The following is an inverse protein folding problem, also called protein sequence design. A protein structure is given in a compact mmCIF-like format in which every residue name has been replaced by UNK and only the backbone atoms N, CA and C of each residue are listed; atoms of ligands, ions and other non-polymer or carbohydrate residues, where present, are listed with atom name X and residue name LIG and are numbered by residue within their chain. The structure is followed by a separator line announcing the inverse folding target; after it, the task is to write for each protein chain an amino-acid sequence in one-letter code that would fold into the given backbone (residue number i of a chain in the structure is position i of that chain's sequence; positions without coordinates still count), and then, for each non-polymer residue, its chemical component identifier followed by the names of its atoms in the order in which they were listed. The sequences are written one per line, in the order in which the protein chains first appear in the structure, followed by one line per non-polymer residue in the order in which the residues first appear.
data_IF_741825399162
#
_entry.id   IF_741825399162
#
_cell.length_a   1.000
_cell.length_b   1.000
_cell.length_c   1.000
_cell.angle_alpha   90.00
_cell.angle_beta   90.00
_cell.angle_gamma   90.00
#
_symmetry.space_group_name_H-M   'P 1'
#
loop_
_entity.id
_entity.type
_entity.pdbx_description
1 polymer ?
#
# COMPACT_ATOMS: atom_id res chain seq x y z
N UNK A 1 25.68 12.02 8.78
CA UNK A 1 25.25 12.16 10.11
C UNK A 1 23.66 12.76 10.23
N UNK A 2 23.40 13.89 9.63
CA UNK A 2 22.38 14.43 9.66
C UNK A 2 21.18 13.23 8.97
N UNK A 3 21.11 12.58 8.07
CA UNK A 3 20.39 11.65 7.69
C UNK A 3 20.36 10.63 8.53
N UNK A 4 21.10 10.02 8.95
CA UNK A 4 21.06 8.63 9.77
C UNK A 4 20.34 8.91 11.36
N UNK A 5 20.69 10.46 12.11
CA UNK A 5 20.00 10.76 12.79
C UNK A 5 18.72 11.53 12.99
N UNK A 6 18.24 12.20 11.76
CA UNK A 6 16.59 12.09 11.38
C UNK A 6 15.78 10.82 11.37
N UNK A 7 16.57 9.95 10.45
CA UNK A 7 15.63 8.57 10.70
C UNK A 7 15.67 7.70 11.61
N UNK A 8 16.65 8.26 12.69
CA UNK A 8 16.38 7.44 14.25
C UNK A 8 15.47 8.14 14.56
N UNK A 9 15.77 9.46 14.80
CA UNK A 9 14.29 10.22 15.49
C UNK A 9 12.81 10.18 15.27
N UNK A 10 12.67 9.60 13.65
CA UNK A 10 11.44 8.84 12.89
C UNK A 10 11.17 7.73 13.82
N UNK A 11 11.92 6.86 14.10
CA UNK A 11 11.75 5.27 14.69
C UNK A 11 11.44 5.62 15.96
N UNK A 12 12.08 6.29 17.04
CA UNK A 12 12.23 6.76 17.97
C UNK A 12 10.36 7.40 17.97
N UNK A 13 10.33 8.29 17.36
CA UNK A 13 9.07 8.88 17.35
C UNK A 13 7.81 8.08 17.24
N UNK A 14 7.87 6.56 16.49
CA UNK A 14 6.66 6.09 16.50
C UNK A 14 6.82 5.50 17.75
N UNK A 15 7.97 4.67 18.34
CA UNK A 15 8.05 4.78 20.08
C UNK A 15 7.62 5.76 20.73
N UNK A 16 7.76 6.57 20.72
CA UNK A 16 6.88 7.60 21.27
C UNK A 16 5.06 8.05 21.13
N UNK A 17 4.50 7.61 19.99
CA UNK A 17 3.33 7.44 19.89
C UNK A 17 2.95 6.67 20.60
N UNK A 18 3.14 5.23 20.77
CA UNK A 18 3.21 4.01 21.65
C UNK A 18 3.23 4.37 22.99
N UNK A 19 4.25 5.02 23.82
CA UNK A 19 4.16 5.49 25.03
C UNK A 19 2.56 6.55 24.75
N UNK A 20 2.06 6.85 24.20
CA UNK A 20 1.07 7.88 24.25
C UNK A 20 -0.33 7.16 24.19
N UNK A 21 -0.63 5.73 23.67
CA UNK A 21 -1.22 4.94 23.38
C UNK A 21 -1.96 5.53 22.59
N UNK A 22 -1.53 5.95 20.93
CA UNK A 22 -2.07 6.08 20.13
C UNK A 22 -2.63 4.68 19.72
N UNK A 23 -4.14 5.67 18.85
CA UNK A 23 -4.67 4.72 18.38
C UNK A 23 -5.66 4.39 17.17
N UNK A 24 -4.74 5.43 16.33
CA UNK A 24 -5.48 5.97 14.62
C UNK A 24 -4.17 5.09 13.84
N UNK A 25 -3.91 3.86 14.08
CA UNK A 25 -3.25 3.24 13.08
C UNK A 25 -4.22 2.68 11.74
N UNK A 26 -3.62 2.79 10.46
CA UNK A 26 -4.32 2.51 9.55
C UNK A 26 -4.67 0.76 9.20
N UNK A 27 -5.79 0.74 8.97
CA UNK A 27 -5.97 -0.53 8.76
C UNK A 27 -4.88 -1.32 7.27
N UNK A 28 -3.52 -1.41 7.25
CA UNK A 28 -2.55 -1.85 6.12
C UNK A 28 -3.03 -2.76 4.87
N UNK A 29 -4.62 -3.84 5.30
CA UNK A 29 -4.82 -4.13 4.41
C UNK A 29 -5.85 -3.94 3.37
N UNK A 30 -6.73 -2.92 3.82
CA UNK A 30 -6.94 -1.73 3.37
C UNK A 30 -6.25 -1.44 2.35
N UNK A 31 -5.20 -0.70 2.51
CA UNK A 31 -4.22 -0.35 1.53
C UNK A 31 -4.11 -1.09 0.25
N UNK A 32 -4.11 -2.23 0.64
CA UNK A 32 -3.74 -3.44 -0.53
C UNK A 32 -4.82 -3.59 -1.40
N UNK A 33 -6.09 -3.58 -0.95
CA UNK A 33 -7.09 -3.34 -2.09
C UNK A 33 -7.51 -2.34 -2.94
N UNK A 34 -6.72 -0.78 -2.12
CA UNK A 34 -7.23 0.39 -2.38
C UNK A 34 -7.51 0.43 -4.16
N UNK A 35 -9.07 1.29 -4.56
CA UNK A 35 -9.46 1.22 -6.16
C UNK A 35 -8.58 2.23 -6.70
N UNK A 36 -8.52 1.62 -7.83
CA UNK A 36 -7.72 2.50 -8.68
C UNK A 36 -8.65 3.36 -9.44
N UNK A 37 -9.30 4.30 -8.97
CA UNK A 37 -10.86 5.35 -9.61
C UNK A 37 -9.89 6.63 -9.75
N UNK A 38 -10.48 6.83 -11.74
CA UNK A 38 -10.57 7.87 -12.01
C UNK A 38 -10.23 9.43 -11.59
N UNK A 39 -11.38 9.17 -10.74
CA UNK A 39 -11.43 10.50 -10.35
C UNK A 39 -10.70 10.68 -8.81
N UNK A 40 -11.00 9.46 -8.31
CA UNK A 40 -9.87 9.55 -7.01
C UNK A 40 -8.42 10.09 -7.42
N UNK A 41 -8.13 9.76 -8.08
CA UNK A 41 -6.66 9.84 -8.88
C UNK A 41 -6.28 11.48 -8.96
N UNK A 42 -7.52 11.75 -9.89
CA UNK A 42 -7.47 13.44 -10.08
C UNK A 42 -7.71 14.08 -9.22
N UNK A 43 -8.67 13.75 -7.83
CA UNK A 43 -9.08 14.88 -7.01
C UNK A 43 -7.61 14.82 -6.12
N UNK A 44 -7.23 13.27 -5.98
CA UNK A 44 -5.61 13.42 -4.91
C UNK A 44 -4.50 13.93 -5.62
N UNK A 45 -4.39 14.07 -7.01
CA UNK A 45 -3.49 15.19 -7.72
C UNK A 45 -3.87 16.38 -7.03
N UNK A 46 -4.61 16.91 -7.52
CA UNK A 46 -5.47 18.53 -7.20
C UNK A 46 -5.31 18.97 -5.70
N UNK A 47 -6.30 18.21 -4.83
CA UNK A 47 -5.41 18.07 -3.27
C UNK A 47 -4.22 18.41 -2.75
N UNK A 48 -3.37 17.37 -3.84
CA UNK A 48 -1.24 17.84 -3.10
C UNK A 48 -1.10 19.09 -3.92
N UNK A 49 -1.36 19.71 -4.92
CA UNK A 49 -1.65 21.10 -5.64
C UNK A 49 -1.55 22.16 -4.36
N UNK A 50 -3.26 21.99 -3.88
CA UNK A 50 -3.12 22.75 -3.14
C UNK A 50 -2.81 22.78 -1.77
N UNK A 51 -2.25 21.52 -1.18
CA UNK A 51 -1.48 21.68 0.02
C UNK A 51 0.11 22.29 -0.14
N UNK A 52 0.54 22.14 -1.60
CA UNK A 52 1.97 22.74 -1.80
C UNK A 52 1.82 24.07 -2.19
N UNK A 53 0.60 24.64 -2.65
CA UNK A 53 0.64 26.03 -2.72
C UNK A 53 0.21 26.81 -2.09
N UNK A 54 -0.74 26.15 -0.82
CA UNK A 54 -1.16 27.15 0.70
C UNK A 54 0.15 27.11 1.19
N UNK A 55 1.58 26.19 1.57
CA UNK A 55 2.56 26.52 2.02
C UNK A 55 3.59 27.20 1.39
N UNK A 56 3.57 27.53 0.65
CA UNK A 56 4.11 28.58 -0.03
C UNK A 56 3.62 29.67 -0.29
N UNK A 57 2.31 30.17 -0.08
CA UNK A 57 1.44 31.18 -0.18
C UNK A 57 2.30 32.37 0.78
N UNK A 58 2.50 33.62 0.45
CA UNK A 58 2.86 34.00 1.34
C UNK A 58 1.93 35.46 2.21
N UNK A 59 0.80 35.26 1.76
CA UNK A 59 -0.55 35.86 1.71
C UNK A 59 -1.66 35.45 1.93
N UNK A 60 -2.15 35.20 3.68
CA UNK A 60 -2.95 34.59 4.21
C UNK A 60 -4.67 33.76 3.71
N UNK A 61 -5.00 35.02 2.14
CA UNK A 61 -6.04 35.01 1.94
C UNK A 61 -5.68 33.98 1.07
N UNK A 62 -4.64 34.07 0.38
CA UNK A 62 -3.79 33.12 -1.22
C UNK A 62 -4.08 31.85 -0.60
N UNK A 63 -3.24 31.56 0.65
CA UNK A 63 -3.20 30.06 1.88
C UNK A 63 -4.66 29.77 2.08
N UNK A 64 -5.65 30.88 2.85
CA UNK A 64 -6.58 29.90 3.32
C UNK A 64 -7.41 29.73 2.04
N UNK A 65 -7.61 30.10 1.00
CA UNK A 65 -8.22 29.83 -0.51
C UNK A 65 -7.35 28.46 -1.16
N UNK A 66 -6.77 28.21 -0.90
CA UNK A 66 -5.97 26.87 -0.90
C UNK A 66 -6.46 26.04 -0.14
N UNK A 67 -6.59 25.94 0.99
CA UNK A 67 -6.82 25.17 2.09
C UNK A 67 -8.29 24.83 1.76
N UNK A 68 -9.02 26.35 1.98
CA UNK A 68 -10.90 25.93 1.53
C UNK A 68 -11.09 24.98 0.34
N UNK A 69 -9.91 24.98 -1.18
CA UNK A 69 -10.25 24.03 -2.21
C UNK A 69 -9.80 22.57 -1.94
N UNK A 70 -8.36 22.60 -0.84
CA UNK A 70 -8.14 21.20 -0.66
C UNK A 70 -9.25 20.56 0.36
N UNK A 71 -9.65 20.93 1.44
CA UNK A 71 -11.10 20.59 2.23
C UNK A 71 -12.15 20.10 1.33
N UNK A 72 -12.30 21.10 0.20
CA UNK A 72 -13.46 20.76 -0.38
C UNK A 72 -13.53 19.37 -1.30
N UNK A 73 -12.20 19.07 -1.77
CA UNK A 73 -11.90 18.02 -2.69
C UNK A 73 -11.90 16.83 -1.80
N UNK A 74 -11.06 17.06 -0.51
CA UNK A 74 -11.13 15.75 0.73
C UNK A 74 -12.56 15.43 1.05
N UNK A 75 -13.46 16.22 1.41
CA UNK A 75 -15.00 15.97 1.25
C UNK A 75 -15.45 15.31 -0.05
N UNK A 76 -15.37 15.83 -1.49
CA UNK A 76 -15.74 15.07 -2.38
C UNK A 76 -14.85 13.87 -2.63
N UNK A 77 -13.78 13.38 -2.12
CA UNK A 77 -13.06 11.66 -2.46
C UNK A 77 -13.62 10.97 -1.00
N UNK A 78 -14.20 11.76 0.63
CA UNK A 78 -14.35 10.71 1.11
C UNK A 78 -16.07 9.88 1.06
N UNK A 79 -16.61 10.63 0.31
CA UNK A 79 -18.14 10.45 -0.09
C UNK A 79 -17.90 9.11 -1.19
N UNK A 80 -16.38 9.41 -2.19
CA UNK A 80 -16.53 8.26 -3.24
C UNK A 80 -15.60 7.05 -2.33
N UNK A 81 -14.53 7.61 -1.56
CA UNK A 81 -14.16 5.96 -1.20
C UNK A 81 -14.24 5.41 0.08
N UNK A 82 -15.09 5.93 0.83
CA UNK A 82 -15.82 5.98 2.05
C UNK A 82 -14.90 5.20 3.11
N UNK A 83 -14.13 4.04 3.34
CA UNK A 83 -13.32 4.02 4.19
C UNK A 83 -12.08 3.81 3.75
N UNK A 84 -11.70 3.44 2.64
CA UNK A 84 -10.78 4.06 2.08
C UNK A 84 -10.08 5.45 2.34
N UNK A 85 -10.59 6.54 2.62
CA UNK A 85 -10.70 7.61 2.70
C UNK A 85 -9.95 7.50 4.49
N UNK A 86 -10.66 6.93 5.23
CA UNK A 86 -10.32 6.69 6.44
C UNK A 86 -8.44 5.87 6.70
N UNK A 87 -8.45 4.88 5.58
CA UNK A 87 -6.87 4.77 5.63
C UNK A 87 -6.39 5.45 5.68
N UNK A 88 -6.44 6.37 4.35
CA UNK A 88 -5.52 7.17 3.95
C UNK A 88 -5.13 8.48 5.08
N UNK A 89 -6.26 9.09 5.42
CA UNK A 89 -5.78 9.60 6.86
C UNK A 89 -5.59 9.36 7.97
N UNK A 90 -5.51 8.04 8.44
CA UNK A 90 -4.47 7.61 9.41
C UNK A 90 -3.70 7.33 9.21
N UNK A 91 -3.24 6.76 7.66
CA UNK A 91 -1.95 6.82 7.31
C UNK A 91 -0.98 8.33 7.51
N UNK A 92 -1.57 9.57 6.92
CA UNK A 92 -1.26 10.70 7.66
C UNK A 92 -1.36 11.16 8.81
N UNK A 93 -1.83 10.39 9.35
CA UNK A 93 -2.21 11.01 10.74
C UNK A 93 -0.73 10.10 11.93
N UNK A 94 -0.28 9.26 11.52
CA UNK A 94 0.73 8.42 11.94
C UNK A 94 2.13 8.73 11.67
N UNK A 95 2.44 8.83 10.23
CA UNK A 95 3.29 8.60 9.39
C UNK A 95 3.61 10.35 8.69
N UNK A 96 2.70 11.30 9.11
CA UNK A 96 2.76 12.88 8.85
C UNK A 96 3.76 13.51 9.63
N UNK A 97 3.23 13.04 11.47
CA UNK A 97 4.00 13.68 12.32
C UNK A 97 5.38 12.72 12.33
N UNK A 98 5.49 12.19 12.18
CA UNK A 98 6.91 11.33 12.22
C UNK A 98 7.82 11.75 11.29
N UNK A 99 7.57 12.20 9.98
CA UNK A 99 8.22 12.70 8.77
C UNK A 99 8.13 14.14 9.31
N UNK A 100 7.54 14.83 9.81
CA UNK A 100 7.56 16.44 10.69
C UNK A 100 9.03 16.37 11.53
N UNK A 101 9.14 15.31 12.19
CA UNK A 101 10.10 15.36 13.90
C UNK A 101 11.35 14.99 12.43
N UNK A 102 11.45 14.26 11.80
CA UNK A 102 12.23 13.56 10.86
C UNK A 102 13.21 14.84 9.97
N UNK A 103 12.08 15.79 9.58
CA UNK A 103 12.35 16.79 8.68
C UNK A 103 13.13 17.97 9.80
N UNK A 104 12.79 18.46 11.12
CA UNK A 104 13.51 19.25 12.02
C UNK A 104 14.13 18.63 12.56
N UNK A 105 14.61 17.27 12.38
CA UNK A 105 15.93 17.06 13.47
C UNK A 105 16.87 17.28 12.16
N UNK A 106 16.78 16.41 11.14
CA UNK A 106 17.77 17.00 9.58
C UNK A 106 18.13 18.59 9.28
N UNK A 107 16.98 18.99 9.93
CA UNK A 107 17.28 20.37 9.27
C UNK A 107 18.10 21.50 10.24
N UNK A 108 17.92 20.94 12.06
CA UNK A 108 19.05 21.13 12.89
C UNK A 108 20.46 20.98 12.60
N UNK A 109 20.57 19.64 12.22
CA UNK A 109 22.15 19.52 12.11
C UNK A 109 22.06 19.80 10.36
N UNK A 110 21.83 20.87 9.51
CA UNK A 110 21.78 20.54 8.17
C UNK A 110 22.52 22.13 8.38
N UNK A 111 23.12 22.16 6.83
CA UNK A 111 23.86 23.66 7.10
C UNK A 111 22.76 24.56 5.77
N UNK A 112 22.01 23.82 5.45
CA UNK A 112 21.08 23.85 4.00
C UNK A 112 19.92 25.07 4.32
N UNK A 113 19.32 25.44 3.64
CA UNK A 113 18.51 26.27 3.72
C UNK A 113 16.89 25.46 4.32
N UNK A 114 15.95 25.85 4.65
CA UNK A 114 14.79 25.14 4.99
C UNK A 114 14.32 24.60 3.60
N UNK A 115 14.27 26.05 2.84
CA UNK A 115 13.64 26.01 1.64
C UNK A 115 14.37 25.12 0.28
N UNK A 116 15.33 24.49 0.95
CA UNK A 116 16.22 23.31 -0.17
C UNK A 116 16.08 22.10 0.37
N UNK A 117 16.03 21.92 1.42
CA UNK A 117 15.59 20.72 2.73
C UNK A 117 13.98 20.52 2.20
N UNK A 118 13.32 21.27 2.23
CA UNK A 118 11.77 20.76 1.40
C UNK A 118 11.51 20.78 0.21
N UNK A 119 12.25 21.43 -0.99
CA UNK A 119 12.16 20.80 -2.32
C UNK A 119 12.37 19.18 -2.23
N UNK A 120 12.73 18.39 -2.11
CA UNK A 120 12.93 17.15 -2.91
C UNK A 120 11.46 16.25 -2.07
N UNK A 121 11.06 16.81 -1.06
CA UNK A 121 9.76 16.43 -0.26
C UNK A 121 8.71 16.97 -1.23
N UNK A 122 8.71 17.84 -1.80
CA UNK A 122 7.82 18.32 -2.52
C UNK A 122 7.32 17.84 -3.60
N UNK A 123 8.67 17.82 -4.56
CA UNK A 123 8.82 16.94 -5.63
C UNK A 123 8.38 16.09 -5.77
N UNK A 124 8.25 15.26 -4.30
CA UNK A 124 7.29 13.89 -3.98
C UNK A 124 5.61 13.77 -4.30
N UNK A 125 5.42 14.92 -2.99
CA UNK A 125 4.56 15.57 -2.82
C UNK A 125 3.51 15.01 -4.45
N UNK A 126 3.79 16.18 -5.01
CA UNK A 126 3.34 16.32 -6.14
C UNK A 126 3.48 15.40 -7.65
N UNK A 127 4.05 14.85 -7.17
CA UNK A 127 4.33 13.60 -8.34
C UNK A 127 3.30 12.33 -8.22
N UNK A 128 2.41 12.78 -9.18
CA UNK A 128 1.09 11.96 -9.01
C UNK A 128 1.56 10.37 -9.55
N UNK A 129 2.70 9.83 -10.52
CA UNK A 129 2.72 9.10 -10.81
C UNK A 129 3.23 7.85 -9.44
N UNK A 130 4.41 8.71 -8.58
CA UNK A 130 4.67 8.08 -7.49
C UNK A 130 3.74 8.06 -6.52
N UNK A 131 2.70 8.82 -6.13
CA UNK A 131 1.59 9.09 -5.39
C UNK A 131 0.72 8.12 -5.61
N UNK A 132 0.19 7.61 -6.77
CA UNK A 132 -0.80 6.49 -7.03
C UNK A 132 0.11 5.05 -6.84
N UNK A 133 1.34 5.21 -7.21
CA UNK A 133 1.77 3.73 -7.17
C UNK A 133 2.26 3.16 -5.93
N UNK A 134 2.86 4.62 -5.03
CA UNK A 134 3.24 4.49 -3.89
C UNK A 134 2.53 4.92 -2.91
N UNK A 135 1.31 4.39 -2.44
CA UNK A 135 -0.29 5.07 -1.68
C UNK A 135 0.57 5.32 -0.48
N UNK A 136 0.70 3.80 0.24
CA UNK A 136 0.95 4.31 1.91
C UNK A 136 2.14 5.59 1.79
N UNK A 137 3.32 5.69 1.03
CA UNK A 137 4.52 6.45 1.45
C UNK A 137 3.92 7.73 0.63
N UNK A 138 3.06 7.77 -0.62
CA UNK A 138 2.62 9.24 -0.69
C UNK A 138 1.75 10.22 0.26
N UNK A 139 0.85 9.37 1.70
CA UNK A 139 0.52 9.73 2.53
C UNK A 139 1.27 10.75 3.44
N UNK A 140 2.59 10.26 3.82
CA UNK A 140 3.82 10.75 4.34
C UNK A 140 3.76 12.22 4.00
N UNK A 141 4.31 12.46 2.96
CA UNK A 141 4.38 13.78 2.06
C UNK A 141 3.08 14.68 2.39
N UNK A 142 1.84 14.29 2.00
CA UNK A 142 0.69 15.07 2.52
C UNK A 142 0.40 15.20 3.83
N UNK A 143 0.67 14.29 4.48
CA UNK A 143 0.81 14.33 6.58
C UNK A 143 1.95 15.57 7.21
N UNK A 144 3.14 15.23 6.25
CA UNK A 144 4.13 16.66 6.35
C UNK A 144 3.99 17.73 6.46
N UNK A 145 3.06 17.86 5.03
CA UNK A 145 3.03 19.24 4.78
C UNK A 145 1.41 19.95 5.35
N UNK A 146 0.74 19.17 5.96
CA UNK A 146 0.03 19.37 7.45
C UNK A 146 0.41 19.63 8.36
N UNK A 147 1.46 18.95 8.79
CA UNK A 147 2.01 19.48 9.97
C UNK A 147 3.15 20.79 9.94
N UNK A 148 3.49 21.16 8.66
CA UNK A 148 4.32 22.46 8.34
C UNK A 148 2.77 23.57 8.29
N UNK A 149 2.02 23.59 7.97
CA UNK A 149 0.94 24.22 7.42
C UNK A 149 0.59 24.39 9.47
N UNK A 150 0.10 23.52 10.04
CA UNK A 150 0.23 23.99 11.56
C UNK A 150 1.00 24.57 12.24
N UNK A 151 1.95 24.59 11.93
CA UNK A 151 3.54 25.51 12.65
C UNK A 151 2.98 27.25 12.57
N UNK A 152 1.96 27.14 11.19
CA UNK A 152 1.35 28.48 10.86
C UNK A 152 0.28 29.29 11.52
N UNK A 153 -0.43 28.25 12.07
CA UNK A 153 -1.41 28.28 12.80
C UNK A 153 -1.62 28.27 14.38
N UNK A 154 -0.75 27.56 14.97
CA UNK A 154 -0.69 27.73 15.89
C UNK A 154 0.85 27.08 16.63
N UNK A 155 1.34 27.70 18.02
CA UNK A 155 2.81 27.09 18.70
C UNK A 155 2.76 25.92 19.31
N UNK A 156 1.82 25.68 19.58
CA UNK A 156 1.75 24.19 20.48
C UNK A 156 0.89 23.89 19.71
N UNK A 157 0.88 23.66 18.42
CA UNK A 157 -0.27 22.55 17.94
C UNK A 157 0.03 20.89 17.99
N UNK A 158 1.25 20.68 18.58
CA UNK A 158 1.84 19.10 18.59
C UNK A 158 1.37 18.59 20.20
N UNK A 159 1.62 19.57 21.38
CA UNK A 159 0.42 19.08 22.18
C UNK A 159 -0.41 18.88 22.15
N UNK A 160 -1.44 20.02 21.61
CA UNK A 160 -3.16 19.61 21.69
C UNK A 160 -3.05 18.69 20.66
N UNK A 161 -2.48 18.12 19.04
CA UNK A 161 -2.83 17.11 19.05
C UNK A 161 -2.32 15.66 19.05
N UNK A 162 -1.24 16.16 20.45
CA UNK A 162 -1.33 15.09 20.95
C UNK A 162 -2.24 14.45 21.61
N UNK A 163 -3.05 14.81 22.66
CA UNK A 163 -4.47 14.83 23.17
C UNK A 163 -5.65 14.94 22.47
N UNK A 164 -5.39 14.63 21.34
CA UNK A 164 -6.48 15.25 20.25
C UNK A 164 -7.25 13.66 19.80
N UNK A 165 -8.29 13.10 19.73
CA UNK A 165 -8.65 12.23 19.60
C UNK A 165 -8.93 11.89 17.54
N UNK A 166 -9.22 13.40 17.28
CA UNK A 166 -9.16 13.56 15.96
C UNK A 166 -7.93 13.40 14.97
N UNK A 167 -8.09 12.74 13.68
CA UNK A 167 -7.59 13.07 12.50
C UNK A 167 -6.55 13.90 12.30
N UNK A 168 -5.18 13.75 11.15
CA UNK A 168 -4.23 15.23 11.20
C UNK A 168 -5.25 15.74 10.44
N UNK A 169 -5.85 15.27 9.31
CA UNK A 169 -7.05 16.12 8.51
C UNK A 169 -7.80 16.97 9.14
N UNK A 170 -8.70 16.27 10.12
CA UNK A 170 -9.52 17.10 11.01
C UNK A 170 -9.30 18.07 11.96
N UNK A 171 -7.75 17.52 12.37
CA UNK A 171 -7.50 18.59 13.52
C UNK A 171 -7.19 19.92 12.88
N UNK A 172 -6.15 19.43 11.24
CA UNK A 172 -6.11 20.85 10.16
C UNK A 172 -7.03 21.49 10.20
N UNK A 173 -8.02 20.69 9.97
CA UNK A 173 -9.46 21.62 9.82
C UNK A 173 -9.86 22.25 10.54
N UNK A 174 -9.62 22.17 11.81
CA UNK A 174 -10.44 22.51 13.15
C UNK A 174 -9.57 24.20 13.36
N UNK A 175 -8.33 24.24 13.08
CA UNK A 175 -7.64 25.35 12.64
C UNK A 175 -7.98 26.58 11.52
N UNK A 176 -8.53 26.48 10.37
CA UNK A 176 -8.66 26.56 9.82
C UNK A 176 -10.11 27.27 9.34
N UNK A 177 -9.97 28.23 8.79
CA UNK A 177 -11.84 28.89 8.42
C UNK A 177 -11.93 28.96 6.89
N UNK A 178 -12.58 27.88 6.64
CA UNK A 178 -12.54 27.23 5.35
C UNK A 178 -13.81 28.62 4.59
N UNK A 179 -13.39 28.85 3.52
CA UNK A 179 -14.51 30.09 2.98
C UNK A 179 -15.35 28.81 2.43
N UNK A 180 -16.84 28.80 2.44
CA UNK A 180 -17.77 27.52 2.24
C UNK A 180 -18.12 28.01 0.45
N UNK A 181 -17.31 27.11 0.12
CA UNK A 181 -17.58 27.03 -1.50
C UNK A 181 -19.01 25.85 -1.61
N UNK A 182 -19.20 25.82 -3.14
CA UNK A 182 -20.24 24.95 -3.75
C UNK A 182 -19.47 23.76 -4.13
N UNK A 183 -20.21 22.62 -3.30
CA UNK A 183 -19.52 20.87 -3.48
C UNK A 183 -19.21 20.84 -5.08
N UNK A 184 -17.84 19.70 -5.19
CA UNK A 184 -17.64 19.70 -6.64
C UNK A 184 -18.53 18.45 -6.65
N UNK A 185 -19.29 18.82 -7.97
CA UNK A 185 -20.38 17.95 -8.76
C UNK A 185 -20.01 16.93 -9.75
N UNK A 186 -19.02 17.77 -10.63
CA UNK A 186 -18.36 17.06 -11.92
C UNK A 186 -16.66 16.81 -11.48
N UNK A 187 -16.49 15.90 -12.08
CA UNK A 187 -14.54 16.01 -12.01
C UNK A 187 -14.24 15.45 -13.42
N UNK A 188 -13.88 16.55 -14.38
CA UNK A 188 -13.28 16.37 -15.18
C UNK A 188 -11.92 15.35 -15.23
N UNK A 189 -11.84 14.24 -15.73
CA UNK A 189 -10.37 13.51 -15.73
C UNK A 189 -9.66 14.27 -16.89
N UNK A 190 -7.97 14.35 -16.34
CA UNK A 190 -7.18 14.76 -17.05
C UNK A 190 -6.09 13.79 -17.73
N UNK A 191 -5.71 14.13 -19.26
CA UNK A 191 -5.19 12.92 -19.85
C UNK A 191 -3.81 12.61 -19.18
N UNK A 192 -3.20 13.87 -18.22
CA UNK A 192 -2.19 13.21 -17.22
C UNK A 192 -2.42 11.98 -16.62
N UNK A 193 -3.87 12.14 -15.78
CA UNK A 193 -4.19 11.41 -14.19
C UNK A 193 -4.68 9.85 -15.78
N UNK A 194 -4.81 9.91 -17.06
CA UNK A 194 -5.16 8.70 -18.00
C UNK A 194 -3.60 8.06 -17.94
N UNK A 195 -2.63 8.88 -18.20
CA UNK A 195 -1.34 8.64 -18.41
C UNK A 195 -0.78 8.20 -17.08
N UNK A 196 -1.14 8.37 -15.68
CA UNK A 196 -0.58 8.33 -14.90
C UNK A 196 -1.35 6.75 -14.64
N UNK A 197 -2.71 6.56 -14.64
CA UNK A 197 -3.42 4.63 -14.11
C UNK A 197 -2.91 3.99 -15.29
N UNK A 198 -2.72 4.29 -16.33
CA UNK A 198 -1.85 3.52 -17.52
C UNK A 198 -0.85 3.12 -16.79
N UNK A 199 0.24 3.72 -16.63
CA UNK A 199 1.52 3.66 -16.12
C UNK A 199 1.66 2.58 -14.88
N UNK A 200 0.93 2.83 -13.79
CA UNK A 200 0.54 2.19 -12.62
C UNK A 200 0.31 0.55 -13.37
N UNK A 201 -0.85 0.82 -13.72
CA UNK A 201 -1.37 -0.66 -13.91
C UNK A 201 -0.39 -1.75 -14.93
N UNK A 202 0.65 -0.87 -15.39
CA UNK A 202 1.24 -1.35 -16.36
C UNK A 202 2.75 -1.73 -15.82
N UNK A 203 2.77 -1.07 -14.49
CA UNK A 203 4.37 -1.36 -13.61
C UNK A 203 3.73 -2.49 -12.77
N UNK A 204 2.61 -2.43 -12.32
CA UNK A 204 2.24 -3.20 -11.30
C UNK A 204 1.94 -4.79 -11.99
N UNK A 205 1.56 -5.01 -13.44
CA UNK A 205 1.44 -6.19 -14.33
C UNK A 205 3.16 -6.40 -14.60
N UNK A 206 3.93 -5.69 -14.67
CA UNK A 206 5.35 -5.95 -14.81
C UNK A 206 6.07 -7.08 -13.57
N UNK A 207 5.42 -6.29 -12.54
CA UNK A 207 6.05 -6.86 -11.32
C UNK A 207 5.83 -8.52 -10.96
N UNK A 208 4.71 -8.92 -11.61
CA UNK A 208 3.88 -10.36 -11.85
C UNK A 208 4.71 -10.94 -13.26
N UNK A 209 4.87 -9.91 -14.22
CA UNK A 209 5.87 -11.05 -15.35
C UNK A 209 6.97 -11.44 -15.08
N UNK A 210 7.64 -10.20 -14.86
CA UNK A 210 8.96 -10.48 -14.02
C UNK A 210 8.85 -11.81 -13.15
N UNK A 211 8.20 -11.53 -12.23
CA UNK A 211 7.99 -12.87 -11.26
C UNK A 211 8.37 -14.16 -11.84
N UNK A 212 6.80 -14.46 -13.06
CA UNK A 212 6.72 -15.31 -13.11
C UNK A 212 7.69 -15.82 -14.60
N UNK A 213 8.07 -15.37 -15.22
CA UNK A 213 9.65 -14.92 -16.13
C UNK A 213 10.82 -15.94 -15.37
N UNK A 214 10.81 -15.81 -14.00
CA UNK A 214 12.00 -16.39 -13.08
C UNK A 214 12.37 -17.50 -13.42
N UNK A 215 13.69 -18.16 -13.39
CA UNK A 215 13.80 -19.36 -13.44
C UNK A 215 13.72 -20.26 -12.61
N UNK A 216 13.28 -21.36 -12.50
CA UNK A 216 13.44 -22.81 -11.41
C UNK A 216 12.59 -23.77 -11.69
N UNK A 217 11.76 -24.20 -11.24
CA UNK A 217 10.70 -25.05 -10.80
C UNK A 217 9.49 -24.17 -10.64
N UNK A 218 8.74 -23.98 -11.07
CA UNK A 218 6.99 -23.46 -11.02
C UNK A 218 6.30 -24.10 -10.22
N UNK A 219 6.11 -23.75 -8.93
CA UNK A 219 5.11 -24.67 -8.16
C UNK A 219 3.89 -24.08 -8.01
N UNK A 220 2.88 -24.64 -7.74
CA UNK A 220 1.36 -24.13 -7.62
C UNK A 220 1.09 -25.50 -6.89
N UNK A 221 0.52 -24.59 -5.90
CA UNK A 221 -0.23 -25.19 -4.59
C UNK A 221 -1.43 -24.83 -4.65
N UNK A 222 -2.49 -25.42 -4.77
CA UNK A 222 -3.80 -25.95 -5.01
C UNK A 222 -4.83 -26.47 -3.48
N UNK A 223 -5.96 -24.73 -3.13
CA UNK A 223 -6.44 -26.08 -2.01
C UNK A 223 -7.11 -24.72 -1.21
N UNK A 224 -7.42 -24.95 0.04
CA UNK A 224 -7.85 -24.10 1.18
C UNK A 224 -6.75 -24.10 2.04
N UNK A 225 -5.90 -22.61 1.51
CA UNK A 225 -4.81 -22.41 2.64
C UNK A 225 -5.35 -21.22 3.33
N UNK A 226 -4.94 -21.30 4.58
CA UNK A 226 -5.32 -20.01 5.36
C UNK A 226 -4.09 -19.27 5.49
N UNK A 227 -4.20 -18.09 5.24
CA UNK A 227 -3.30 -17.23 5.57
C UNK A 227 -3.51 -16.81 6.72
N UNK A 228 -2.17 -17.31 7.59
CA UNK A 228 -1.51 -16.76 9.00
C UNK A 228 -1.09 -15.36 9.00
N UNK A 229 -0.01 -14.63 8.14
CA UNK A 229 0.88 -13.70 8.38
C UNK A 229 1.42 -13.46 7.43
N UNK A 230 1.63 -12.16 7.09
CA UNK A 230 2.00 -11.54 5.75
C UNK A 230 2.85 -10.03 6.42
N UNK A 231 3.73 -8.98 5.28
CA UNK A 231 4.08 -8.22 5.24
C UNK A 231 3.76 -7.18 4.59
N UNK A 232 2.16 -6.62 4.64
CA UNK A 232 1.52 -5.40 3.44
C UNK A 232 2.27 -4.62 2.98
N UNK A 233 3.26 -3.88 3.65
CA UNK A 233 3.86 -2.92 3.04
C UNK A 233 5.26 -3.53 1.62
N UNK A 234 5.20 -4.99 1.58
CA UNK A 234 6.05 -5.14 0.36
C UNK A 234 5.07 -6.13 -0.27
N UNK A 235 4.26 -5.54 -0.61
CA UNK A 235 3.29 -6.88 -1.75
C UNK A 235 2.60 -5.58 -2.81
N UNK A 236 2.93 -6.62 -3.95
CA UNK A 236 2.24 -5.52 -4.96
C UNK A 236 0.86 -6.77 -5.31
N UNK A 237 0.13 -5.93 -5.62
CA UNK A 237 -1.36 -6.42 -6.20
C UNK A 237 -2.35 -6.00 -7.02
N UNK A 238 -3.03 -7.12 -7.47
CA UNK A 238 -3.68 -7.01 -8.56
C UNK A 238 -5.40 -8.11 -8.43
N UNK A 239 -6.26 -7.85 -8.85
CA UNK A 239 -7.58 -8.07 -8.48
C UNK A 239 -7.14 -9.17 -8.37
N UNK A 240 -7.50 -10.47 -7.30
CA UNK A 240 -7.42 -11.99 -7.05
C UNK A 240 -6.30 -12.41 -6.85
N UNK A 241 -5.28 -11.48 -7.32
CA UNK A 241 -3.62 -12.26 -6.65
C UNK A 241 -2.96 -10.74 -5.94
N UNK A 242 -2.18 -11.31 -5.04
CA UNK A 242 -0.96 -10.74 -4.16
C UNK A 242 0.29 -11.73 -4.12
N UNK A 243 1.13 -10.76 -5.49
CA UNK A 243 2.68 -11.06 -4.96
C UNK A 243 3.07 -10.41 -3.69
N UNK A 244 3.73 -11.01 -2.68
CA UNK A 244 4.52 -11.19 -1.89
C UNK A 244 5.83 -11.22 -2.02
N UNK A 245 6.31 -9.94 -1.67
CA UNK A 245 8.19 -10.31 -2.00
C UNK A 245 9.18 -10.99 -0.96
N UNK A 246 8.40 -10.26 0.45
CA UNK A 246 9.39 -11.16 1.60
C UNK A 246 8.72 -12.54 2.04
N UNK A 247 7.56 -12.82 2.74
CA UNK A 247 7.01 -13.69 3.08
C UNK A 247 5.54 -13.96 3.17
N UNK A 248 5.48 -15.09 3.52
CA UNK A 248 4.27 -15.47 3.17
C UNK A 248 4.03 -16.42 4.52
N UNK A 249 2.85 -16.68 5.46
CA UNK A 249 2.97 -17.76 6.34
C UNK A 249 1.39 -18.44 6.21
N UNK A 250 1.44 -19.41 5.75
CA UNK A 250 -0.21 -19.88 5.78
C UNK A 250 -0.30 -21.18 6.40
N UNK A 251 -1.19 -21.68 6.38
CA UNK A 251 -2.10 -23.51 6.88
C UNK A 251 -2.40 -24.22 5.92
N UNK A 252 -2.18 -24.69 6.06
CA UNK A 252 -2.24 -25.84 5.05
C UNK A 252 -3.10 -27.61 5.36
N UNK A 253 -4.33 -28.07 5.72
CA UNK A 253 -4.58 -28.76 6.49
C UNK A 253 -4.17 -28.12 8.29
N UNK A 254 -3.15 -29.44 8.39
CA UNK A 254 -2.86 -29.09 9.95
C UNK A 254 -1.54 -28.86 9.91
N UNK A 255 -0.94 -28.13 8.58
CA UNK A 255 0.60 -28.36 8.90
C UNK A 255 0.52 -26.74 8.79
N UNK A 256 1.45 -25.79 9.19
CA UNK A 256 1.64 -24.51 9.21
C UNK A 256 3.00 -24.49 8.17
N UNK A 257 3.53 -23.81 7.38
CA UNK A 257 4.77 -23.38 6.82
C UNK A 257 4.62 -21.61 6.17
N UNK A 258 6.38 -21.27 6.66
CA UNK A 258 6.42 -20.07 6.68
C UNK A 258 7.26 -20.54 5.22
N UNK A 259 7.15 -19.14 4.14
CA UNK A 259 8.07 -19.25 2.86
C UNK A 259 7.92 -18.08 2.73
N UNK A 260 9.72 -17.92 3.00
CA UNK A 260 10.11 -16.79 3.06
C UNK A 260 11.17 -16.30 1.55
N UNK A 261 10.50 -16.06 0.82
CA UNK A 261 10.86 -15.48 -0.89
C UNK A 261 9.59 -15.27 -1.57
N UNK A 262 9.85 -14.57 -2.91
CA UNK A 262 8.93 -13.94 -3.80
C UNK A 262 7.60 -15.22 -3.89
N UNK A 263 6.46 -14.96 -3.72
CA UNK A 263 5.56 -16.02 -3.99
C UNK A 263 4.03 -14.87 -4.13
N UNK A 264 3.45 -15.91 -5.24
CA UNK A 264 1.94 -14.97 -5.48
C UNK A 264 0.72 -16.13 -4.89
N UNK A 265 0.04 -15.08 -4.04
CA UNK A 265 -1.24 -16.19 -3.55
C UNK A 265 -2.29 -15.38 -4.50
N UNK A 266 -3.40 -16.11 -4.59
CA UNK A 266 -4.64 -16.25 -5.74
C UNK A 266 -5.49 -16.21 -3.88
N UNK A 267 -6.73 -15.01 -4.09
CA UNK A 267 -8.25 -15.40 -3.31
C UNK A 267 -9.10 -14.53 -3.99
N UNK A 268 -9.89 -15.28 -3.81
CA UNK A 268 -11.57 -14.75 -4.50
C UNK A 268 -12.28 -13.41 -3.75
N UNK A 269 -12.33 -13.50 -2.43
CA UNK A 269 -12.95 -12.10 -1.46
C UNK A 269 -11.85 -12.21 -0.19
N UNK A 270 -11.57 -12.90 0.41
CA UNK A 270 -10.75 -12.74 1.57
C UNK A 270 -9.97 -13.07 1.68
N UNK A 271 -8.46 -12.00 1.73
CA UNK A 271 -6.72 -11.87 1.19
C UNK A 271 -6.70 -13.02 2.53
N UNK A 272 -7.40 -13.04 3.97
CA UNK A 272 -6.96 -14.25 4.62
C UNK A 272 -7.31 -15.55 4.18
N UNK A 273 -7.49 -15.93 2.94
CA UNK A 273 -8.14 -17.27 2.70
C UNK A 273 -7.84 -17.62 1.07
N UNK A 274 -6.07 -17.99 0.64
CA UNK A 274 -5.97 -18.19 -0.53
C UNK A 274 -6.26 -19.66 -0.70
N UNK A 275 -6.92 -19.45 -1.96
CA UNK A 275 -7.07 -21.18 -2.75
C UNK A 275 -5.80 -21.34 -3.54
N UNK A 276 -4.74 -21.05 -4.17
CA UNK A 276 -3.75 -21.24 -4.67
C UNK A 276 -2.33 -20.38 -4.37
N UNK A 277 -1.43 -21.01 -4.16
CA UNK A 277 -0.04 -20.62 -4.34
C UNK A 277 0.54 -20.51 -5.39
N UNK A 278 0.95 -19.64 -5.81
CA UNK A 278 2.41 -19.71 -6.68
C UNK A 278 3.67 -18.91 -6.48
N UNK A 279 4.43 -20.34 -6.22
CA UNK A 279 6.33 -20.34 -6.05
C UNK A 279 7.22 -20.90 -6.92
N UNK A 280 8.35 -19.99 -7.06
CA UNK A 280 9.37 -20.68 -7.70
C UNK A 280 10.52 -21.38 -6.45
N UNK A 281 10.69 -22.42 -7.16
CA UNK A 281 12.15 -23.32 -6.76
C UNK A 281 13.16 -23.68 -7.33
N UNK A 282 14.25 -23.79 -6.99
CA UNK A 282 15.69 -23.27 -7.66
C UNK A 282 15.74 -25.66 -8.21
N UNK A 283 15.91 -26.20 -7.24
CA UNK A 283 15.77 -27.74 -7.20
C UNK A 283 14.25 -27.80 -7.38
N UNK A 284 14.31 -29.05 -8.07
CA UNK A 284 12.79 -30.40 -8.94
C UNK A 284 12.31 -30.49 -6.90
N UNK A 285 11.35 -30.45 -7.28
CA UNK A 285 10.50 -30.60 -6.33
C UNK A 285 10.23 -32.44 -6.03
N UNK A 286 10.55 -32.86 -4.61
CA UNK A 286 10.85 -34.24 -4.73
C UNK A 286 9.35 -35.03 -3.75
N UNK A 287 8.75 -35.64 -4.42
CA UNK A 287 7.47 -36.29 -4.58
C UNK A 287 8.07 -37.58 -3.86
N UNK A 288 7.44 -37.56 -1.94
CA UNK A 288 7.36 -39.13 -1.20
C UNK A 288 5.06 -39.06 -1.37
N UNK A 289 5.25 -40.40 -0.83
CA UNK A 289 4.22 -40.64 -0.91
C UNK A 289 3.31 -40.15 0.07
N UNK A 290 4.09 -39.64 0.77
CA UNK A 290 3.39 -38.93 1.96
C UNK A 290 3.61 -37.06 2.99
N UNK A 291 4.43 -36.51 1.39
CA UNK A 291 4.98 -35.65 1.49
C UNK A 291 5.67 -35.10 0.65
N UNK A 292 5.54 -33.87 0.38
CA UNK A 292 6.50 -32.94 -0.74
C UNK A 292 7.77 -32.23 -0.12
N UNK A 293 9.02 -32.35 -0.82
CA UNK A 293 9.70 -31.61 -0.09
C UNK A 293 10.23 -30.29 -1.52
N UNK A 294 10.00 -29.19 -1.08
CA UNK A 294 10.40 -28.25 -1.27
C UNK A 294 11.68 -27.18 -0.85
N UNK A 295 12.94 -26.94 -1.78
CA UNK A 295 13.96 -26.58 -2.08
C UNK A 295 13.50 -25.03 -1.26
N UNK A 296 14.45 -24.59 -0.23
CA UNK A 296 14.43 -23.23 0.58
C UNK A 296 13.05 -23.19 1.18
N UNK A 297 12.32 -24.06 1.37
CA UNK A 297 10.60 -23.97 1.68
C UNK A 297 10.66 -24.91 3.33
N UNK A 298 10.64 -26.59 2.85
CA UNK A 298 10.76 -27.56 3.83
C UNK A 298 9.62 -28.23 3.33
N UNK A 299 8.58 -29.34 3.79
CA UNK A 299 8.38 -30.65 4.29
C UNK A 299 6.59 -30.02 3.64
N UNK A 300 6.03 -30.33 2.90
CA UNK A 300 4.71 -30.79 3.41
C UNK A 300 4.03 -31.73 3.25
N UNK A 301 3.70 -32.08 4.32
CA UNK A 301 2.95 -33.40 4.93
C UNK A 301 1.50 -33.29 4.14
N UNK A 302 1.27 -35.14 3.76
CA UNK A 302 -0.32 -35.75 3.39
C UNK A 302 -0.14 -36.02 2.13
N UNK A 303 -0.77 -36.87 1.70
CA UNK A 303 -1.12 -37.33 0.58
C UNK A 303 -1.48 -36.44 -0.50
N UNK A 304 -0.95 -35.84 -1.61
CA UNK A 304 -0.88 -35.25 -2.15
C UNK A 304 -0.91 -35.73 -4.11
N UNK A 305 -2.11 -34.82 -4.67
CA UNK A 305 -1.97 -35.12 -5.74
C UNK A 305 -0.82 -34.24 -6.66
N UNK A 306 0.07 -34.79 -7.30
CA UNK A 306 0.91 -33.80 -8.11
C UNK A 306 0.84 -34.51 -9.74
N UNK A 307 0.71 -33.26 -10.59
CA UNK A 307 0.64 -33.29 -11.66
C UNK A 307 2.06 -32.42 -12.38
N UNK A 308 3.06 -33.37 -13.21
CA UNK A 308 4.45 -32.52 -13.75
C UNK A 308 4.49 -32.29 -15.34
N UNK A 309 4.76 -31.09 -15.29
CA UNK A 309 4.55 -30.66 -16.91
C UNK A 309 5.75 -29.79 -17.18
N UNK A 310 7.12 -30.63 -17.57
CA UNK A 310 8.39 -30.02 -17.30
C UNK A 310 8.72 -29.50 -16.40
N UNK A 311 8.95 -28.21 -15.98
CA UNK A 311 9.47 -27.06 -14.85
C UNK A 311 8.22 -27.07 -14.05
N UNK A 312 6.72 -27.31 -14.20
CA UNK A 312 5.90 -26.80 -13.60
C UNK A 312 5.39 -27.59 -12.77
N UNK A 313 5.04 -28.20 -11.62
CA UNK A 313 4.43 -28.78 -10.66
C UNK A 313 3.38 -28.44 -9.98
N UNK A 314 2.09 -28.99 -10.09
CA UNK A 314 0.47 -28.57 -9.39
C UNK A 314 0.52 -29.64 -8.25
N UNK A 315 0.61 -29.29 -7.47
CA UNK A 315 0.07 -30.28 -5.68
C UNK A 315 -1.24 -29.76 -5.39
N UNK A 316 -1.89 -30.63 -5.19
CA UNK A 316 -3.36 -30.63 -4.31
C UNK A 316 -3.53 -31.54 -3.84
N UNK A 317 -3.65 -31.55 -2.05
CA UNK A 317 -3.97 -32.39 -1.21
C UNK A 317 -5.11 -33.45 -1.57
N UNK A 318 -5.32 -34.59 -1.38
CA UNK A 318 -6.29 -35.44 -1.54
C UNK A 318 -7.19 -34.94 -0.18
N UNK A 319 -8.27 -34.56 -0.58
CA UNK A 319 -9.28 -34.75 0.76
C UNK A 319 -9.37 -35.88 1.16
N UNK A 320 -9.40 -36.29 2.78
CA UNK A 320 -9.60 -37.15 3.51
C UNK A 320 -11.22 -36.79 3.46
N UNK A 321 -11.81 -37.42 2.70
CA UNK A 321 -13.50 -37.59 2.28
C UNK A 321 -13.57 -36.78 0.96
N UNK A 322 -14.78 -37.71 0.29
CA UNK A 322 -15.31 -37.32 -1.17
C UNK A 322 -14.94 -36.77 -2.24
N UNK A 323 -14.38 -37.39 -3.74
CA UNK A 323 -15.00 -38.13 -4.26
C UNK A 323 -16.17 -37.54 -4.97
N UNK A 324 -16.18 -36.34 -5.04
CA UNK A 324 -17.13 -35.54 -6.37
C UNK A 324 -15.90 -34.05 -6.52
N UNK A 325 -15.66 -33.82 -7.73
CA UNK A 325 -15.20 -32.51 -8.79
C UNK A 325 -14.49 -33.33 -9.54
N UNK A 326 -15.44 -33.52 -10.71
CA UNK A 326 -15.10 -33.39 -12.13
C UNK A 326 -15.35 -32.40 -12.51
N UNK A 327 -14.38 -31.50 -13.02
CA UNK A 327 -14.72 -30.19 -14.21
C UNK A 327 -14.15 -29.07 -13.18
N UNK A 328 -12.96 -28.89 -13.77
CA UNK A 328 -12.70 -27.27 -13.93
C UNK A 328 -10.78 -27.47 -14.29
N UNK A 329 -10.87 -28.42 -15.73
CA UNK A 329 -9.80 -28.05 -16.59
C UNK A 329 -10.32 -27.35 -17.50
N UNK A 330 -9.95 -26.21 -17.90
CA UNK A 330 -9.40 -25.53 -19.22
C UNK A 330 -9.33 -23.93 -18.84
N UNK A 331 -7.67 -23.92 -18.80
CA UNK A 331 -7.15 -22.38 -18.64
C UNK A 331 -5.27 -22.73 -19.30
N UNK A 332 -5.76 -23.50 -20.04
CA UNK A 332 -4.02 -23.45 -20.49
C UNK A 332 -4.66 -23.34 -22.62
N UNK A 333 -5.64 -23.06 -22.96
CA UNK A 333 -6.17 -23.50 -24.70
C UNK A 333 -6.43 -21.34 -24.64
N UNK A 334 -5.80 -20.60 -24.81
CA UNK A 334 -6.28 -19.65 -25.88
C UNK A 334 -4.90 -18.88 -26.22
N UNK A 335 -4.00 -19.33 -26.57
CA UNK A 335 -3.24 -18.46 -27.97
C UNK A 335 -3.46 -19.09 -29.11
N UNK A 336 -3.59 -17.92 -30.15
CA UNK A 336 -3.76 -18.42 -31.25
C UNK A 336 -5.51 -18.21 -31.79
N UNK A 337 -5.77 -17.13 -32.16
CA UNK A 337 -5.68 -16.64 -33.57
C UNK A 337 -6.76 -15.03 -33.50
N UNK A 338 -5.42 -14.38 -34.08
CA UNK A 338 -6.53 -13.18 -34.87
C UNK A 338 -6.04 -13.28 -36.29
N UNK A 339 -6.41 -12.79 -37.06
CA UNK A 339 -6.90 -10.99 -37.41
C UNK A 339 -8.60 -10.95 -37.26
#
# INVERSE_FOLDING_TARGET
MAELKSLLVHELFHGFQYLCEEKRFPDELLGLTYPLVEENVELRSRERQCLSHALEASDTQIRDAHLSHFFQIRSRRKELLGTYFTYETRVETIEGPAYYVELKAYAEESAQSLRAILNPFRQELINSNAAVLHLRKSCYYSGLWMCLLLDEFSERWQEDFSHSEDGLYEFLRSHVHPVEKSEIKEVKVSEETETTIEYVKAHRKAAFELFEENKGFHVIIEGDLAVRSIDPQNIDALPGRLLHHNYIKVAFGTDEFLIQQPIVSYYETDLWQASKLYVIVEARPVICEDKVILDGIGEIKGVHKCKEEGNIFSIARVNEIDDTSRGLYSLYEKKEENP
#
